data_IF_231681078553
#
_entry.id   IF_231681078553
#
_cell.length_a   1.000
_cell.length_b   1.000
_cell.length_c   1.000
_cell.angle_alpha   90.00
_cell.angle_beta   90.00
_cell.angle_gamma   90.00
#
_symmetry.space_group_name_H-M   'P 1'
#
loop_
_entity.id
_entity.type
_entity.pdbx_description
1 polymer ?
#
# COMPACT_ATOMS: atom_id res chain seq x y z
N UNK A 1 8.29 19.35 -4.40
CA UNK A 1 6.93 19.70 -4.28
C UNK A 1 6.02 18.51 -4.89
N UNK A 2 6.55 17.36 -5.40
CA UNK A 2 6.21 16.32 -5.80
C UNK A 2 6.13 15.08 -4.35
N UNK A 3 7.26 15.34 -3.62
CA UNK A 3 6.87 14.68 -2.12
C UNK A 3 5.72 15.02 -1.45
N UNK A 4 5.70 15.79 -1.69
CA UNK A 4 4.06 16.37 -0.51
C UNK A 4 2.74 16.18 -0.68
N UNK A 5 2.90 16.03 -2.34
CA UNK A 5 1.80 15.76 -2.92
C UNK A 5 1.28 14.45 -2.78
N UNK A 6 2.76 13.21 -3.21
CA UNK A 6 3.03 11.57 -3.17
C UNK A 6 2.56 11.97 -0.97
N UNK A 7 2.58 12.24 -0.39
CA UNK A 7 2.67 11.86 1.36
C UNK A 7 1.15 12.60 1.48
N UNK A 8 0.71 13.39 0.74
CA UNK A 8 -1.02 13.35 0.85
C UNK A 8 -1.34 12.42 0.11
N UNK A 9 -1.15 11.98 -0.99
CA UNK A 9 -1.98 10.92 -1.27
C UNK A 9 -1.83 9.59 -0.63
N UNK A 10 -0.91 9.54 0.23
CA UNK A 10 -0.54 7.92 0.84
C UNK A 10 -1.18 8.14 2.11
N UNK A 11 -1.31 9.58 2.62
CA UNK A 11 -2.16 9.69 3.87
C UNK A 11 -3.89 9.13 3.58
N UNK A 12 -3.84 9.29 2.32
CA UNK A 12 -5.88 8.89 2.16
C UNK A 12 -6.03 7.66 1.85
N UNK A 13 -4.76 6.76 1.32
CA UNK A 13 -4.52 5.45 1.78
C UNK A 13 -3.74 4.70 2.70
N UNK A 14 -4.32 4.20 3.78
CA UNK A 14 -4.41 3.73 4.90
C UNK A 14 -3.60 2.69 4.58
N UNK A 15 -3.19 2.20 3.31
CA UNK A 15 -3.07 0.35 2.92
C UNK A 15 -1.55 0.68 2.67
N UNK A 16 -0.64 1.78 2.63
CA UNK A 16 0.76 1.84 2.23
C UNK A 16 1.56 2.16 3.38
N UNK A 17 2.61 1.23 3.43
CA UNK A 17 3.36 1.07 4.65
C UNK A 17 4.75 1.51 4.29
N UNK A 18 5.30 1.69 2.91
CA UNK A 18 6.33 1.80 2.31
C UNK A 18 6.28 2.03 0.75
N UNK A 19 7.59 2.66 0.33
CA UNK A 19 7.14 2.78 -1.07
C UNK A 19 9.11 2.73 -1.15
N UNK A 20 9.52 2.36 -2.29
CA UNK A 20 10.48 1.99 -3.07
C UNK A 20 10.59 2.38 -4.50
N UNK A 21 11.60 2.95 -5.34
CA UNK A 21 11.86 3.87 -6.54
C UNK A 21 13.24 3.02 -6.43
N UNK A 22 13.24 2.19 -7.48
CA UNK A 22 14.84 1.67 -8.05
C UNK A 22 14.80 2.24 -9.75
N UNK A 23 16.04 2.61 -10.43
CA UNK A 23 16.49 2.98 -11.66
C UNK A 23 16.11 1.77 -12.56
N UNK A 24 16.25 1.66 -13.63
CA UNK A 24 16.68 1.12 -14.70
C UNK A 24 17.41 -0.56 -14.56
N UNK A 25 18.87 -0.32 -13.48
CA UNK A 25 19.54 -1.18 -12.98
C UNK A 25 19.40 -1.63 -11.49
N UNK A 26 18.25 -1.16 -10.34
CA UNK A 26 18.17 -1.40 -9.97
C UNK A 26 18.65 -0.88 -8.60
N UNK A 27 19.38 -0.12 -8.88
CA UNK A 27 19.66 1.47 -8.11
C UNK A 27 18.30 2.18 -7.02
N UNK A 28 18.67 2.47 -5.87
CA UNK A 28 17.30 2.97 -5.28
C UNK A 28 17.84 4.18 -5.04
N UNK A 29 16.52 5.17 -6.02
CA UNK A 29 16.23 6.52 -5.93
C UNK A 29 15.42 7.22 -4.96
N UNK A 30 14.52 6.39 -4.40
CA UNK A 30 13.73 6.84 -4.00
C UNK A 30 13.05 5.68 -2.17
N UNK A 31 13.03 6.39 -1.31
CA UNK A 31 12.35 5.35 -0.08
C UNK A 31 12.04 6.20 0.99
N UNK A 32 10.57 5.98 0.82
CA UNK A 32 9.96 6.43 2.11
C UNK A 32 9.48 4.87 2.91
N UNK A 33 9.41 5.47 4.11
CA UNK A 33 8.18 3.86 5.34
C UNK A 33 7.59 5.02 5.86
N UNK A 34 6.40 4.66 6.18
CA UNK A 34 5.48 5.40 7.27
C UNK A 34 5.30 4.08 8.45
N UNK A 35 5.51 3.24 8.56
CA UNK A 35 6.13 2.40 9.58
C UNK A 35 7.60 2.68 9.92
N UNK A 36 8.11 3.45 10.64
CA UNK A 36 9.42 3.39 11.16
C UNK A 36 9.61 2.50 12.24
N UNK A 37 8.78 1.97 13.01
CA UNK A 37 8.46 1.32 14.17
C UNK A 37 8.52 -0.14 13.50
N UNK A 38 8.41 -0.48 12.20
CA UNK A 38 8.24 -1.86 11.37
C UNK A 38 9.77 -2.06 10.88
N UNK A 39 9.71 -1.07 9.64
CA UNK A 39 11.36 -0.74 9.35
C UNK A 39 11.84 0.15 9.59
N UNK A 40 12.89 -0.10 10.15
CA UNK A 40 13.80 0.53 10.33
C UNK A 40 14.71 1.72 9.35
N UNK A 41 14.96 1.12 8.25
CA UNK A 41 15.45 1.61 7.21
C UNK A 41 15.63 2.67 7.45
N UNK A 42 16.53 3.74 7.19
CA UNK A 42 16.58 5.38 6.56
C UNK A 42 17.07 5.28 5.48
N UNK A 43 16.59 6.37 4.59
CA UNK A 43 16.38 6.81 3.67
C UNK A 43 17.97 7.07 2.70
N UNK A 44 18.34 7.64 4.31
CA UNK A 44 19.93 8.26 3.73
C UNK A 44 20.72 7.17 3.44
N UNK A 45 20.97 6.27 4.16
CA UNK A 45 21.41 4.87 4.42
C UNK A 45 21.52 4.11 3.19
N UNK A 46 20.02 4.14 2.43
CA UNK A 46 19.82 3.04 1.26
C UNK A 46 19.87 3.99 0.00
N UNK A 47 19.71 5.18 -0.03
CA UNK A 47 19.78 6.06 -1.70
C UNK A 47 20.77 5.37 -2.47
N UNK A 48 20.79 5.37 -3.33
CA UNK A 48 22.26 4.75 -4.59
C UNK A 48 22.36 3.97 -4.06
N UNK A 49 22.33 2.71 -3.04
CA UNK A 49 22.63 1.53 -3.21
C UNK A 49 21.79 0.43 -3.99
N UNK A 50 22.25 -0.63 -4.45
CA UNK A 50 21.94 -1.30 -5.67
C UNK A 50 20.76 -2.05 -4.37
N UNK A 51 19.65 -2.87 -4.80
CA UNK A 51 18.40 -3.47 -4.21
C UNK A 51 18.83 -4.59 -3.12
N UNK A 52 19.84 -5.15 -3.87
CA UNK A 52 20.18 -6.65 -3.19
C UNK A 52 21.94 -6.10 -2.50
N UNK A 53 21.87 -5.15 -2.57
CA UNK A 53 22.97 -4.65 -0.97
C UNK A 53 22.29 -4.19 0.19
N UNK A 54 20.96 -3.62 0.52
CA UNK A 54 19.94 -3.62 0.94
C UNK A 54 19.29 -4.48 1.96
N UNK A 55 19.17 -5.38 0.70
CA UNK A 55 18.19 -6.72 0.98
C UNK A 55 19.03 -7.88 0.64
N UNK A 56 20.05 -8.79 1.51
CA UNK A 56 21.12 -9.22 0.71
C UNK A 56 21.03 -10.46 0.21
N UNK A 57 19.62 -11.19 0.59
CA UNK A 57 19.00 -12.87 0.34
C UNK A 57 18.24 -12.49 -0.63
N UNK A 58 18.01 -11.18 -1.43
CA UNK A 58 17.03 -10.99 -2.80
C UNK A 58 18.15 -11.60 -3.78
N UNK A 59 18.12 -12.17 -5.01
CA UNK A 59 18.79 -12.50 -6.41
C UNK A 59 17.83 -11.60 -7.20
N UNK A 60 18.39 -11.70 -8.48
CA UNK A 60 17.69 -11.26 -9.73
C UNK A 60 16.64 -11.72 -9.61
N UNK A 61 16.46 -13.38 -9.20
CA UNK A 61 15.05 -14.15 -10.00
C UNK A 61 13.79 -13.77 -9.01
N UNK A 62 14.53 -13.98 -7.46
CA UNK A 62 13.70 -13.41 -5.89
C UNK A 62 13.23 -12.00 -5.65
N UNK A 63 14.27 -11.10 -6.01
CA UNK A 63 13.52 -8.90 -5.98
C UNK A 63 12.65 -9.45 -6.91
N UNK A 64 11.28 -8.44 -6.45
CA UNK A 64 10.16 -8.36 -7.95
C UNK A 64 10.49 -6.84 -8.44
N UNK A 65 11.64 -6.11 -7.68
CA UNK A 65 11.88 -5.03 -8.38
C UNK A 65 12.67 -5.48 -9.90
N UNK A 66 14.13 -6.31 -9.68
CA UNK A 66 14.91 -6.90 -11.21
C UNK A 66 13.97 -7.89 -11.79
N UNK A 67 12.69 -8.55 -11.39
CA UNK A 67 12.06 -9.26 -12.12
C UNK A 67 10.79 -8.31 -13.03
N UNK A 68 10.39 -6.95 -12.54
CA UNK A 68 9.69 -6.39 -13.33
C UNK A 68 10.43 -5.67 -14.13
N UNK A 69 12.07 -4.81 -13.73
CA UNK A 69 13.12 -4.64 -14.94
C UNK A 69 12.87 -5.23 -15.97
N UNK A 70 13.50 -6.01 -15.64
CA UNK A 70 13.57 -7.53 -16.72
C UNK A 70 12.38 -8.00 -17.50
N UNK A 71 11.32 -8.18 -16.85
CA UNK A 71 10.02 -8.38 -17.86
C UNK A 71 9.08 -7.17 -18.20
N UNK A 72 9.36 -6.31 -17.44
CA UNK A 72 8.64 -5.08 -17.86
C UNK A 72 6.83 -5.05 -17.39
N UNK A 73 6.69 -6.24 -16.65
CA UNK A 73 5.07 -6.72 -16.42
C UNK A 73 4.99 -6.41 -14.94
N UNK A 74 4.34 -6.03 -14.21
CA UNK A 74 3.58 -5.29 -12.93
C UNK A 74 3.59 -6.66 -12.48
N UNK A 75 3.85 -7.18 -11.15
CA UNK A 75 3.75 -7.90 -10.13
C UNK A 75 2.66 -7.49 -9.05
N UNK A 76 1.59 -8.13 -8.90
CA UNK A 76 1.11 -7.61 -7.89
C UNK A 76 0.94 -8.61 -6.42
N UNK A 77 0.33 -7.81 -5.14
CA UNK A 77 0.59 -8.76 -3.78
C UNK A 77 0.88 -10.31 -3.95
N UNK A 78 2.34 -9.59 -4.44
CA UNK A 78 3.52 -10.84 -4.05
C UNK A 78 3.55 -10.57 -2.08
N UNK A 79 3.69 -11.74 -1.63
CA UNK A 79 3.84 -11.97 -0.27
C UNK A 79 5.80 -12.43 -0.28
N UNK A 80 6.42 -11.53 0.72
CA UNK A 80 7.69 -11.71 0.70
C UNK A 80 8.32 -11.22 2.35
N UNK A 81 9.12 -12.00 2.71
CA UNK A 81 10.11 -12.08 3.76
C UNK A 81 11.27 -11.28 3.35
N UNK A 82 11.56 -9.70 3.17
CA UNK A 82 12.46 -8.94 3.34
C UNK A 82 13.37 -9.08 4.45
N UNK A 83 14.87 -9.28 4.33
CA UNK A 83 16.16 -9.40 5.36
C UNK A 83 16.74 -8.33 5.15
N UNK A 84 16.87 -7.27 5.89
CA UNK A 84 17.70 -5.98 5.54
C UNK A 84 19.56 -6.45 5.94
N UNK A 85 20.10 -5.97 5.17
CA UNK A 85 21.98 -5.98 5.52
C UNK A 85 21.99 -5.21 6.86
N UNK A 86 21.13 -5.11 7.82
CA UNK A 86 21.57 -4.73 9.39
C UNK A 86 20.56 -6.03 10.18
N UNK A 87 20.47 -7.36 9.18
CA UNK A 87 19.82 -8.07 10.16
C UNK A 87 17.90 -8.19 10.22
N UNK A 88 17.71 -7.28 9.98
CA UNK A 88 15.99 -7.19 10.54
C UNK A 88 15.42 -7.56 9.66
N UNK A 89 14.01 -8.76 9.57
CA UNK A 89 13.23 -9.15 9.07
C UNK A 89 12.00 -8.50 8.90
N UNK A 90 11.65 -8.20 7.60
CA UNK A 90 9.94 -7.52 7.50
C UNK A 90 9.16 -8.46 6.48
N UNK A 91 8.21 -8.51 7.16
CA UNK A 91 7.14 -10.04 6.14
C UNK A 91 6.26 -8.29 5.64
N UNK A 92 6.16 -8.41 4.44
CA UNK A 92 5.34 -7.62 3.64
C UNK A 92 4.68 -8.27 2.19
N UNK A 93 3.23 -7.69 1.99
CA UNK A 93 2.59 -7.71 0.63
C UNK A 93 2.81 -6.93 -0.13
N UNK A 94 3.93 -6.99 -1.43
CA UNK A 94 4.61 -5.75 -2.52
C UNK A 94 3.82 -6.39 -3.35
N UNK A 95 3.66 -4.80 -4.11
CA UNK A 95 2.90 -4.62 -5.85
C UNK A 95 4.06 -3.67 -6.38
N UNK A 96 4.93 -4.63 -7.41
CA UNK A 96 6.06 -3.62 -7.66
C UNK A 96 5.32 -3.41 -9.56
N UNK A 97 6.19 -2.19 -10.31
CA UNK A 97 5.18 -1.80 -11.45
C UNK A 97 6.59 -1.27 -11.80
N UNK A 98 6.58 -1.41 -13.37
CA UNK A 98 7.37 -0.64 -14.23
C UNK A 98 6.96 0.57 -14.33
N UNK A 99 8.37 1.62 -14.32
CA UNK A 99 8.40 3.40 -14.81
C UNK A 99 8.41 2.90 -16.34
N UNK A 100 7.66 3.40 -16.85
CA UNK A 100 7.95 3.42 -18.69
C UNK A 100 8.16 4.82 -18.85
N UNK A 101 9.16 5.13 -20.00
CA UNK A 101 8.59 6.51 -20.45
C UNK A 101 9.73 5.90 -21.93
N UNK A 102 8.55 6.43 -23.04
CA UNK A 102 8.89 6.87 -24.21
C UNK A 102 8.97 4.92 -24.36
N UNK A 103 7.77 4.03 -24.05
CA UNK A 103 8.06 2.48 -24.11
C UNK A 103 9.18 1.64 -23.62
N UNK A 104 10.13 2.56 -22.99
CA UNK A 104 11.15 2.05 -22.16
C UNK A 104 11.10 2.23 -20.56
N UNK A 105 11.50 0.85 -20.13
CA UNK A 105 11.68 0.44 -18.94
C UNK A 105 12.78 1.72 -18.29
N UNK A 106 12.51 2.45 -17.59
CA UNK A 106 13.45 3.62 -16.44
C UNK A 106 13.55 3.65 -15.58
N UNK A 107 12.79 2.40 -15.07
CA UNK A 107 12.25 2.23 -13.44
C UNK A 107 11.15 0.90 -12.85
N UNK A 108 11.82 1.34 -11.54
CA UNK A 108 10.41 0.38 -11.31
C UNK A 108 10.00 0.77 -9.91
N UNK A 109 8.75 0.74 -8.69
CA UNK A 109 7.98 1.80 -8.18
C UNK A 109 7.68 0.23 -7.49
N UNK A 110 7.77 -0.12 -6.03
CA UNK A 110 7.45 -0.91 -5.20
C UNK A 110 6.50 -0.43 -4.10
N UNK A 111 5.46 -0.91 -3.93
CA UNK A 111 4.72 -0.28 -2.60
C UNK A 111 4.42 -1.38 -1.82
N UNK A 112 4.82 -1.09 -0.70
CA UNK A 112 4.38 -2.62 0.67
C UNK A 112 3.74 -2.28 1.36
N UNK A 113 2.92 -3.45 2.08
CA UNK A 113 1.93 -3.32 3.03
C UNK A 113 2.48 -4.02 4.33
N UNK A 114 2.99 -4.05 5.40
CA UNK A 114 3.46 -4.98 6.00
C UNK A 114 2.43 -5.42 7.31
N UNK A 115 2.69 -6.69 6.85
CA UNK A 115 2.30 -7.78 8.01
C UNK A 115 2.19 -7.75 9.41
N UNK A 116 3.41 -7.49 9.40
CA UNK A 116 3.52 -7.78 11.15
C UNK A 116 3.54 -6.44 12.26
N UNK A 117 2.63 -5.74 11.96
CA UNK A 117 2.55 -4.46 12.59
C UNK A 117 1.12 -4.70 13.76
N UNK A 118 2.15 -4.44 14.67
CA UNK A 118 1.16 -4.51 16.01
C UNK A 118 -0.26 -3.68 15.82
N UNK A 119 -0.07 -2.10 15.46
CA UNK A 119 -0.78 -1.18 15.50
C UNK A 119 -1.76 -1.47 14.30
N UNK A 120 -1.85 -2.38 13.48
CA UNK A 120 -3.01 -2.58 12.54
C UNK A 120 -4.22 -3.48 13.41
N UNK A 121 -4.07 -4.05 14.68
CA UNK A 121 -4.85 -4.31 15.01
C UNK A 121 -5.40 -3.78 16.11
N UNK A 122 -5.03 -2.17 16.40
CA UNK A 122 -5.90 -1.27 16.79
C UNK A 122 -6.65 -0.40 16.09
N UNK A 123 -5.90 -0.42 14.35
CA UNK A 123 -5.90 0.57 13.97
C UNK A 123 -7.89 0.40 13.28
N UNK A 124 -7.91 -1.46 13.00
CA UNK A 124 -9.14 -1.71 12.78
C UNK A 124 -10.14 -1.93 13.82
N UNK A 125 -9.77 -1.35 15.05
CA UNK A 125 -10.28 -1.33 16.39
C UNK A 125 -10.52 0.53 16.64
N UNK A 126 -9.98 1.11 16.08
CA UNK A 126 -10.86 2.93 15.77
C UNK A 126 -12.00 2.94 14.81
N UNK A 127 -12.23 3.37 16.07
CA UNK A 127 -13.26 3.23 15.87
C UNK A 127 -14.97 2.57 15.37
N UNK A 128 -14.72 1.45 15.95
CA UNK A 128 -15.89 0.90 16.09
C UNK A 128 -16.49 1.55 17.59
N UNK A 129 -16.58 2.89 17.43
CA UNK A 129 -17.57 3.04 18.64
C UNK A 129 -18.55 2.06 17.88
N UNK A 130 -19.01 1.43 19.72
CA UNK A 130 -20.11 0.37 19.67
C UNK A 130 -21.34 1.13 18.71
N UNK A 131 -21.06 0.36 17.51
CA UNK A 131 -22.50 -0.10 16.66
C UNK A 131 -23.34 -0.85 17.63
N UNK A 132 -24.08 -0.53 18.45
CA UNK A 132 -24.73 -1.20 19.17
C UNK A 132 -25.84 -1.71 17.92
N UNK A 133 -25.80 -2.94 18.01
CA UNK A 133 -26.22 -4.18 16.98
C UNK A 133 -27.48 -3.36 17.72
N UNK A 134 -28.64 -2.97 17.33
CA UNK A 134 -29.93 -2.89 17.54
C UNK A 134 -30.76 -4.12 16.34
N UNK A 135 -30.88 -5.15 17.26
CA UNK A 135 -31.85 -6.13 16.30
C UNK A 135 -31.34 -6.44 15.43
N UNK A 136 -30.60 -8.11 14.93
CA UNK A 136 -30.31 -8.99 13.96
C UNK A 136 -29.23 -9.08 13.06
N UNK A 137 -28.34 -7.82 12.79
CA UNK A 137 -27.38 -7.88 12.45
C UNK A 137 -27.66 -7.29 10.79
N UNK A 138 -28.16 -6.25 10.30
CA UNK A 138 -29.04 -6.17 9.01
C UNK A 138 -28.44 -4.73 9.23
N UNK A 139 -27.43 -4.12 8.54
CA UNK A 139 -27.06 -2.77 8.16
C UNK A 139 -27.87 -2.01 7.42
N UNK A 140 -27.78 -1.08 8.30
CA UNK A 140 -29.02 0.08 7.32
C UNK A 140 -28.06 1.38 6.71
N UNK A 141 -28.99 2.05 5.99
CA UNK A 141 -28.76 2.99 5.21
C UNK A 141 -28.30 4.05 5.96
N UNK A 142 -28.20 4.04 7.04
CA UNK A 142 -27.60 4.95 8.41
C UNK A 142 -26.43 4.47 8.41
N UNK A 143 -26.14 3.32 8.53
CA UNK A 143 -24.74 2.59 8.85
C UNK A 143 -23.77 3.17 7.75
N UNK A 144 -24.20 4.08 6.66
CA UNK A 144 -23.00 4.59 5.30
C UNK A 144 -22.50 5.93 5.70
N UNK A 145 -21.52 5.61 6.25
CA UNK A 145 -20.64 6.73 6.48
C UNK A 145 -19.94 7.58 5.23
N UNK A 146 -20.33 8.98 4.90
CA UNK A 146 -19.66 9.06 3.60
C UNK A 146 -20.02 10.63 3.60
N UNK A 147 -18.64 11.08 3.14
CA UNK A 147 -17.86 12.37 2.72
C UNK A 147 -18.32 12.90 1.37
N UNK A 148 -18.67 12.04 0.56
CA UNK A 148 -18.57 12.41 -1.04
C UNK A 148 -20.55 12.40 -1.17
N UNK A 149 -20.50 13.94 -2.42
CA UNK A 149 -21.56 14.77 -2.46
C UNK A 149 -22.78 13.65 -3.43
N UNK A 150 -21.95 12.58 -3.83
CA UNK A 150 -22.54 11.77 -4.97
C UNK A 150 -22.80 10.42 -4.00
N UNK A 151 -22.10 10.02 -3.39
CA UNK A 151 -22.36 9.13 -2.27
C UNK A 151 -23.57 9.25 -1.73
N UNK A 152 -23.61 10.24 -1.08
CA UNK A 152 -25.31 10.92 -0.42
C UNK A 152 -26.27 11.03 -0.99
N UNK A 153 -26.26 11.49 -2.70
CA UNK A 153 -27.26 11.37 -3.13
C UNK A 153 -27.79 9.89 -3.52
N UNK A 154 -26.66 9.08 -3.73
CA UNK A 154 -27.05 7.18 -3.62
C UNK A 154 -27.84 6.79 -2.57
N UNK A 155 -27.33 7.94 -1.57
CA UNK A 155 -27.80 7.08 0.43
C UNK A 155 -29.41 7.49 0.22
N UNK A 156 -29.18 8.84 -0.12
CA UNK A 156 -30.84 9.17 -0.44
C UNK A 156 -31.57 8.43 -1.33
N UNK A 157 -31.08 7.91 -2.29
CA UNK A 157 -32.21 7.24 -3.40
C UNK A 157 -32.42 5.84 -3.07
N UNK A 158 -31.80 5.38 -2.20
CA UNK A 158 -31.90 3.84 -1.89
C UNK A 158 -33.11 3.29 -1.29
N UNK A 159 -33.74 4.07 -0.60
CA UNK A 159 -35.28 4.35 0.24
C UNK A 159 -36.34 4.41 -0.95
N UNK A 160 -35.99 5.12 -1.56
CA UNK A 160 -36.88 5.24 -3.01
C UNK A 160 -37.09 4.16 -3.77
N UNK A 161 -36.04 3.60 -3.59
CA UNK A 161 -36.05 2.40 -4.84
C UNK A 161 -36.31 1.02 -4.20
N UNK A 162 -35.96 0.84 -2.85
CA UNK A 162 -36.61 -0.16 -1.73
C UNK A 162 -38.30 -0.34 -2.08
N UNK A 163 -39.03 0.83 -1.68
CA UNK A 163 -40.40 1.18 -1.39
C UNK A 163 -40.93 0.61 -3.07
N UNK A 164 -40.38 0.61 -4.00
CA UNK A 164 -41.18 0.54 -5.67
C UNK A 164 -40.96 -1.16 -5.64
N UNK A 165 -40.40 -2.00 -4.96
CA UNK A 165 -40.28 -3.52 -5.63
C UNK A 165 -41.14 -4.49 -4.80
N UNK A 166 -41.76 -3.88 -3.66
CA UNK A 166 -42.88 -4.50 -2.70
C UNK A 166 -44.38 -4.63 -3.33
N UNK A 167 -44.45 -5.02 -4.53
CA UNK A 167 -45.68 -4.98 -5.08
C UNK A 167 -45.99 -6.18 -5.86
#
# INVERSE_FOLDING_TARGET
MIRRYVEQLLSIYNYIDGILVADSKGYIEYFATYRPDVNKLKEKNILHKHITEVYPELTEETSSIMRVLRSGKPISNEYQTLKTYDGQSIRAINTTMPIKENNRIIGAVDVSRYIDSPYRRQDITLETKEFKANSGGLYTVDDIITVSPQMEDIKQRIPLIADTDSS
#
